data_IF_148393506646
#
_entry.id   IF_148393506646
#
_cell.length_a   1.000
_cell.length_b   1.000
_cell.length_c   1.000
_cell.angle_alpha   90.00
_cell.angle_beta   90.00
_cell.angle_gamma   90.00
#
_symmetry.space_group_name_H-M   'P 1'
#
loop_
_entity.id
_entity.type
_entity.pdbx_description
1 polymer ?
#
# COMPACT_ATOMS: atom_id res chain seq x y z
N UNK A 1 -5.57 -4.86 -10.70
CA UNK A 1 -7.49 -4.29 -10.88
C UNK A 1 -7.84 -3.51 -11.71
N UNK A 2 -6.86 -2.49 -11.94
CA UNK A 2 -6.92 -1.49 -13.50
C UNK A 2 -7.17 -2.33 -14.58
N UNK A 3 -7.57 -1.61 -15.72
CA UNK A 3 -7.43 -1.54 -16.76
C UNK A 3 -7.77 -0.47 -17.68
N UNK A 4 -7.44 -0.78 -18.96
CA UNK A 4 -7.38 1.04 -19.87
C UNK A 4 -8.74 1.59 -19.85
N UNK A 5 -9.84 0.39 -19.88
CA UNK A 5 -11.48 1.32 -19.47
C UNK A 5 -12.03 1.19 -17.96
N UNK A 6 -11.55 1.20 -17.38
CA UNK A 6 -11.77 0.84 -15.90
C UNK A 6 -11.25 0.07 -14.94
N UNK A 7 -11.90 -1.42 -14.20
CA UNK A 7 -11.03 -2.44 -13.37
C UNK A 7 -11.73 -3.16 -14.27
N UNK A 8 -10.71 -3.89 -14.31
CA UNK A 8 -10.93 -5.52 -14.77
C UNK A 8 -12.16 -6.11 -14.38
N UNK A 9 -12.69 -6.97 -14.72
CA UNK A 9 -14.43 -7.43 -14.33
C UNK A 9 -14.36 -8.51 -13.25
N UNK A 10 -13.11 -9.11 -13.22
CA UNK A 10 -13.18 -10.08 -11.39
C UNK A 10 -12.97 -9.43 -10.13
N UNK A 11 -12.66 -7.98 -10.39
CA UNK A 11 -11.71 -6.87 -9.44
C UNK A 11 -13.11 -6.62 -8.60
N UNK A 12 -14.41 -6.37 -8.85
CA UNK A 12 -15.22 -6.24 -7.78
C UNK A 12 -15.44 -7.87 -6.84
N UNK A 13 -15.00 -8.64 -7.24
CA UNK A 13 -15.48 -10.18 -6.65
C UNK A 13 -14.41 -10.67 -5.98
N UNK A 14 -13.12 -10.34 -6.68
CA UNK A 14 -11.91 -10.57 -5.90
C UNK A 14 -11.24 -10.34 -5.39
N UNK A 15 -11.06 -8.56 -5.00
CA UNK A 15 -10.51 -7.73 -4.25
C UNK A 15 -11.18 -7.56 -2.88
N UNK A 16 -10.76 -8.04 -1.85
CA UNK A 16 -11.67 -8.08 -0.40
C UNK A 16 -12.44 -6.80 -0.02
N UNK A 17 -11.40 -5.02 -0.55
CA UNK A 17 -11.82 -3.75 -0.18
C UNK A 17 -12.35 -3.22 -1.32
N UNK A 18 -12.79 -4.40 -2.17
CA UNK A 18 -13.24 -3.36 -3.38
C UNK A 18 -14.27 -2.19 -3.29
N UNK A 19 -15.63 -2.63 -2.80
CA UNK A 19 -16.23 -2.05 -2.45
C UNK A 19 -16.24 -0.36 -1.42
N UNK A 20 -15.43 -1.04 -0.60
CA UNK A 20 -14.60 0.58 0.39
C UNK A 20 -13.84 1.80 -0.41
N UNK A 21 -12.78 1.04 -1.57
CA UNK A 21 -11.74 1.28 -1.63
C UNK A 21 -12.01 2.30 -3.20
N UNK A 22 -13.17 1.48 -3.88
CA UNK A 22 -14.33 2.24 -5.00
C UNK A 22 -13.93 3.94 -5.25
N UNK A 23 -13.09 4.41 -5.81
CA UNK A 23 -13.38 6.22 -6.47
C UNK A 23 -13.92 6.39 -7.97
N UNK A 24 -14.54 5.27 -8.77
CA UNK A 24 -14.43 5.66 -10.05
C UNK A 24 -13.48 4.63 -10.94
N UNK A 25 -14.12 4.91 -12.27
CA UNK A 25 -13.35 4.12 -13.19
C UNK A 25 -12.13 4.46 -12.94
N UNK A 26 -11.40 3.89 -13.11
CA UNK A 26 -9.45 4.00 -13.59
C UNK A 26 -8.78 4.11 -12.57
N UNK A 27 -9.79 4.37 -11.20
CA UNK A 27 -8.53 4.71 -9.95
C UNK A 27 -8.32 3.41 -9.91
N UNK A 28 -7.15 2.74 -8.90
CA UNK A 28 -6.86 2.16 -8.25
C UNK A 28 -7.20 1.78 -6.66
N UNK A 29 -7.81 0.69 -6.69
CA UNK A 29 -8.39 -0.19 -5.34
C UNK A 29 -7.18 -0.92 -4.47
N UNK A 30 -5.98 -1.02 -5.46
CA UNK A 30 -5.23 -1.50 -4.56
C UNK A 30 -3.85 -0.57 -4.07
N UNK A 31 -3.73 0.18 -5.15
CA UNK A 31 -2.84 1.08 -4.74
C UNK A 31 -3.00 1.72 -3.03
N UNK A 32 -1.41 2.13 -2.51
CA UNK A 32 -1.67 2.54 -1.32
C UNK A 32 -1.33 1.57 -0.50
N UNK A 33 -2.31 0.46 -0.35
CA UNK A 33 -2.20 -0.71 0.30
C UNK A 33 -0.84 -1.03 1.06
N UNK A 34 -1.02 -1.55 2.49
CA UNK A 34 0.09 -1.82 2.74
C UNK A 34 -0.20 -3.12 3.18
N UNK A 35 1.95 -3.72 3.14
CA UNK A 35 2.02 -5.52 3.34
C UNK A 35 2.61 -5.58 4.26
N UNK A 36 2.78 -6.27 4.89
CA UNK A 36 4.13 -7.05 5.75
C UNK A 36 4.84 -7.89 4.87
N UNK A 37 6.14 -7.48 5.21
CA UNK A 37 7.13 -8.31 4.41
C UNK A 37 7.99 -9.62 5.09
N UNK A 38 8.03 -10.39 5.42
CA UNK A 38 8.97 -11.17 6.55
C UNK A 38 9.88 -12.51 5.84
N UNK A 39 11.24 -12.08 6.26
CA UNK A 39 12.52 -12.81 6.16
C UNK A 39 12.90 -13.31 7.70
N UNK A 40 13.10 -14.41 8.00
CA UNK A 40 13.26 -14.90 9.57
C UNK A 40 12.31 -14.37 10.29
N UNK A 41 13.47 -13.36 11.11
CA UNK A 41 12.80 -13.28 12.34
C UNK A 41 12.93 -11.56 12.00
N UNK A 42 12.98 -11.35 10.94
CA UNK A 42 12.76 -9.14 10.18
C UNK A 42 11.79 -9.63 9.58
N UNK A 43 11.00 -8.47 9.79
CA UNK A 43 9.80 -7.95 9.25
C UNK A 43 9.47 -6.42 8.57
N UNK A 44 9.02 -6.02 7.19
CA UNK A 44 9.08 -4.65 7.05
C UNK A 44 7.63 -4.68 6.30
N UNK A 45 7.41 -2.98 6.58
CA UNK A 45 6.00 -2.91 6.29
C UNK A 45 6.27 -1.78 4.86
N UNK A 46 5.66 -2.23 3.96
CA UNK A 46 5.92 -1.30 2.59
C UNK A 46 3.98 -1.24 2.01
N UNK A 47 4.49 -0.03 1.12
CA UNK A 47 2.93 0.29 0.65
C UNK A 47 3.20 -0.05 -0.92
N UNK A 48 2.02 -0.93 -1.38
CA UNK A 48 1.77 -1.70 -2.89
C UNK A 48 1.81 -0.27 -4.02
N UNK A 49 2.93 -0.02 -4.40
CA UNK A 49 3.00 1.21 -5.67
C UNK A 49 2.41 0.53 -7.04
N UNK A 50 3.15 -0.82 -7.26
CA UNK A 50 3.05 -1.00 -8.91
C UNK A 50 2.77 -2.48 -9.02
N UNK A 51 2.55 -2.50 -10.15
CA UNK A 51 1.93 -4.11 -10.72
C UNK A 51 2.48 -4.31 -12.20
N UNK A 52 3.51 -5.56 -12.26
CA UNK A 52 3.98 -6.27 -13.54
C UNK A 52 5.32 -5.98 -13.06
N UNK A 53 6.72 -6.05 -14.30
CA UNK A 53 5.70 -6.23 -15.63
C UNK A 53 4.95 -7.27 -16.55
N UNK A 54 5.53 -8.32 -16.01
CA UNK A 54 5.68 -9.83 -15.84
C UNK A 54 4.47 -10.25 -16.46
N UNK A 55 3.41 -10.22 -15.27
CA UNK A 55 1.97 -10.83 -15.10
C UNK A 55 1.27 -9.92 -14.23
N UNK A 56 0.47 -10.00 -14.84
CA UNK A 56 -0.92 -8.96 -14.07
C UNK A 56 -2.35 -9.64 -13.68
N UNK A 57 -2.42 -10.47 -14.27
CA UNK A 57 -3.71 -11.32 -14.45
C UNK A 57 -3.56 -12.42 -13.30
N UNK A 58 -2.77 -12.78 -12.83
CA UNK A 58 -2.38 -13.66 -11.68
C UNK A 58 -3.48 -13.72 -10.42
N UNK A 59 -4.21 -12.85 -10.10
CA UNK A 59 -4.97 -12.57 -9.24
C UNK A 59 -5.09 -13.37 -7.79
N UNK A 60 -5.45 -14.99 -8.43
CA UNK A 60 -5.41 -16.24 -7.44
C UNK A 60 -4.12 -16.17 -6.18
N UNK A 61 -2.69 -15.47 -7.00
CA UNK A 61 -1.66 -15.39 -5.69
C UNK A 61 -1.64 -14.37 -5.10
N UNK A 62 -2.62 -13.14 -5.69
CA UNK A 62 -3.00 -12.00 -4.20
C UNK A 62 -3.33 -12.00 -3.45
N UNK A 63 -5.12 -12.27 -3.89
CA UNK A 63 -5.80 -12.82 -3.53
C UNK A 63 -6.63 -14.19 -2.76
N UNK A 64 -6.05 -15.04 -3.59
CA UNK A 64 -6.29 -16.37 -3.17
C UNK A 64 -5.10 -16.95 -2.61
N UNK A 65 -5.21 -18.68 -2.63
CA UNK A 65 -4.07 -19.54 -1.84
C UNK A 65 -2.86 -20.17 -2.98
N UNK A 66 -3.24 -19.81 -4.21
CA UNK A 66 -1.53 -19.97 -5.14
C UNK A 66 -0.80 -19.81 -5.27
N UNK A 67 0.29 -20.50 -5.14
CA UNK A 67 1.39 -19.79 -5.55
C UNK A 67 1.99 -18.69 -7.21
N UNK A 68 3.13 -18.13 -6.80
CA UNK A 68 3.16 -17.06 -8.42
C UNK A 68 3.59 -18.12 -9.27
N UNK A 69 3.39 -17.67 -10.41
CA UNK A 69 3.30 -18.47 -11.86
C UNK A 69 4.95 -18.68 -11.82
N UNK A 70 5.52 -19.45 -12.73
CA UNK A 70 6.84 -19.25 -13.84
C UNK A 70 6.75 -18.54 -13.88
N UNK A 71 7.88 -16.98 -14.01
CA UNK A 71 8.39 -16.08 -14.81
C UNK A 71 9.53 -16.32 -15.10
N UNK A 72 10.08 -15.02 -16.22
CA UNK A 72 11.26 -14.57 -16.15
C UNK A 72 12.10 -14.48 -15.29
N UNK A 73 11.58 -13.92 -14.14
CA UNK A 73 12.13 -13.92 -13.09
C UNK A 73 12.39 -14.96 -11.90
N UNK A 74 12.39 -16.43 -12.35
CA UNK A 74 12.00 -17.41 -11.37
C UNK A 74 11.15 -18.13 -11.28
N UNK A 75 9.67 -17.07 -11.37
CA UNK A 75 8.77 -17.15 -10.54
C UNK A 75 8.26 -15.91 -9.19
N UNK A 76 9.18 -15.30 -9.71
CA UNK A 76 8.69 -14.43 -7.99
C UNK A 76 7.70 -13.51 -8.47
N UNK A 77 6.89 -13.14 -7.06
CA UNK A 77 5.69 -13.16 -7.03
C UNK A 77 5.46 -11.41 -6.06
N UNK A 78 6.42 -10.96 -5.95
CA UNK A 78 6.90 -9.93 -5.40
C UNK A 78 7.98 -9.06 -5.65
N UNK A 79 8.02 -7.58 -6.23
CA UNK A 79 8.96 -7.22 -6.40
C UNK A 79 9.13 -6.02 -5.49
N UNK A 80 10.32 -6.03 -4.82
CA UNK A 80 10.28 -5.02 -3.77
C UNK A 80 11.62 -3.93 -4.14
N UNK A 81 11.32 -2.91 -3.57
CA UNK A 81 12.39 -1.67 -3.55
C UNK A 81 13.40 -2.40 -3.06
N UNK A 82 15.21 -0.93 -3.36
CA UNK A 82 16.35 -2.04 -2.60
C UNK A 82 15.96 -1.37 -0.96
N UNK A 83 15.52 -0.51 -0.68
CA UNK A 83 15.28 -0.50 1.01
C UNK A 83 14.28 -1.80 1.75
N UNK A 84 13.48 -2.26 1.00
CA UNK A 84 13.43 -3.50 1.47
C UNK A 84 13.88 -4.50 1.41
N UNK A 85 14.75 -4.81 0.33
CA UNK A 85 15.62 -5.82 -0.25
C UNK A 85 16.72 -5.50 0.83
N UNK A 86 17.50 -4.18 1.62
CA UNK A 86 18.72 -4.39 2.28
C UNK A 86 18.18 -4.39 3.92
N UNK A 87 17.14 -3.55 4.17
CA UNK A 87 16.51 -3.94 5.58
C UNK A 87 16.32 -5.88 5.53
N UNK A 88 16.03 -6.37 4.64
CA UNK A 88 15.53 -8.07 4.71
C UNK A 88 16.96 -8.58 4.63
N UNK A 89 17.68 -7.99 4.12
CA UNK A 89 19.15 -8.68 3.71
C UNK A 89 18.35 -10.08 2.47
N UNK A 90 17.66 -9.74 1.29
CA UNK A 90 17.44 -10.41 -0.23
C UNK A 90 18.52 -10.57 -1.02
N UNK A 91 18.71 -12.06 -1.19
CA UNK A 91 19.54 -11.98 -2.34
C UNK A 91 18.81 -11.40 -3.42
N UNK A 92 19.04 -11.48 -5.16
CA UNK A 92 18.47 -10.98 -6.05
C UNK A 92 16.90 -11.41 -6.60
N UNK A 93 17.07 -12.98 -6.07
CA UNK A 93 15.83 -13.70 -5.86
C UNK A 93 16.09 -14.46 -4.53
N UNK A 94 14.43 -14.59 -3.34
CA UNK A 94 14.84 -14.73 -2.47
C UNK A 94 13.30 -15.24 -1.96
N UNK A 95 13.46 -16.00 -1.05
CA UNK A 95 11.43 -16.22 -0.55
C UNK A 95 11.32 -15.83 0.46
N UNK A 96 10.46 -15.21 0.75
CA UNK A 96 9.87 -14.39 2.07
C UNK A 96 8.06 -14.66 2.35
N UNK A 97 7.69 -14.45 3.26
CA UNK A 97 6.54 -14.70 3.19
C UNK A 97 5.75 -13.12 3.63
N UNK A 98 4.53 -12.83 3.06
CA UNK A 98 4.00 -11.83 2.99
C UNK A 98 2.56 -11.91 3.08
N UNK A 99 2.10 -10.92 3.53
CA UNK A 99 0.31 -10.38 4.07
C UNK A 99 -0.21 -9.01 3.73
N UNK A 100 -1.10 -8.46 3.32
CA UNK A 100 -2.26 -7.29 4.10
C UNK A 100 -2.03 -7.17 5.38
N UNK A 101 -1.74 -5.69 5.44
CA UNK A 101 -2.19 -5.35 6.80
C UNK A 101 -3.05 -3.82 6.57
N UNK A 102 -3.61 -3.59 7.77
CA UNK A 102 -4.00 -2.47 7.97
C UNK A 102 -2.84 -1.27 8.56
N UNK A 103 -3.23 0.28 7.99
CA UNK A 103 -2.00 1.16 9.04
C UNK A 103 -2.26 1.02 10.14
N UNK A 104 -3.26 0.60 10.98
CA UNK A 104 -3.03 0.34 12.13
C UNK A 104 -2.41 -0.45 13.05
N UNK A 105 -1.53 -1.79 12.39
CA UNK A 105 -0.78 -2.30 12.34
C UNK A 105 0.74 -1.95 12.40
N UNK A 106 0.96 -1.02 11.11
CA UNK A 106 2.27 -0.22 10.68
C UNK A 106 2.44 0.52 11.93
N UNK A 107 3.73 0.57 12.39
CA UNK A 107 4.36 0.59 13.89
C UNK A 107 5.35 2.31 13.33
N UNK A 108 5.41 3.24 13.90
CA UNK A 108 5.96 4.26 13.10
C UNK A 108 7.58 4.12 13.31
N UNK A 109 8.11 4.48 12.31
CA UNK A 109 9.57 4.48 11.95
C UNK A 109 10.55 5.67 11.54
N UNK A 110 11.84 5.12 11.42
CA UNK A 110 12.29 6.22 10.70
C UNK A 110 11.72 6.82 9.14
N UNK A 111 11.13 5.74 8.38
CA UNK A 111 10.65 5.41 7.25
C UNK A 111 9.19 6.24 7.23
N UNK A 112 8.51 6.27 8.01
CA UNK A 112 7.30 7.39 8.51
C UNK A 112 7.20 8.63 8.15
N UNK A 113 8.53 9.20 8.04
CA UNK A 113 8.72 10.70 7.39
C UNK A 113 9.35 10.98 5.96
N UNK A 114 9.46 9.84 5.14
CA UNK A 114 9.79 9.61 3.69
C UNK A 114 8.44 9.44 2.73
N UNK A 115 8.91 9.74 1.38
CA UNK A 115 7.69 10.00 0.36
C UNK A 115 6.63 10.80 0.84
N UNK A 116 5.87 10.69 -0.82
CA UNK A 116 4.30 11.95 -1.03
C UNK A 116 3.70 11.04 -0.45
N UNK A 117 3.08 9.92 -0.59
CA UNK A 117 2.11 9.11 -0.32
C UNK A 117 1.95 8.44 0.81
N UNK A 118 3.17 8.78 1.76
CA UNK A 118 3.20 8.03 2.90
C UNK A 118 1.96 8.51 4.31
N UNK A 119 1.35 7.12 4.13
CA UNK A 119 0.05 7.71 4.90
C UNK A 119 0.07 8.22 6.08
N UNK A 120 1.73 8.53 6.87
CA UNK A 120 1.80 9.08 8.48
C UNK A 120 1.95 10.20 8.14
N UNK A 121 2.37 10.99 6.43
CA UNK A 121 2.67 12.58 6.51
C UNK A 121 1.20 12.88 6.46
N UNK A 122 0.71 12.05 5.02
CA UNK A 122 -1.07 12.49 4.82
C UNK A 122 -1.79 12.67 6.49
N UNK A 123 -1.70 11.38 7.30
CA UNK A 123 -2.27 12.17 8.57
C UNK A 123 -1.46 13.58 9.48
N UNK A 124 -0.76 13.25 9.50
CA UNK A 124 -0.02 14.54 10.22
C UNK A 124 -0.23 16.00 9.68
N UNK A 125 -0.41 16.04 8.42
CA UNK A 125 -0.43 17.00 7.10
C UNK A 125 -2.36 17.72 7.41
N UNK A 126 -2.88 16.30 7.35
CA UNK A 126 -4.58 16.33 7.85
C UNK A 126 -5.04 17.41 9.11
N UNK A 127 -4.45 16.47 10.11
CA UNK A 127 -4.29 16.72 11.96
C UNK A 127 -3.93 18.28 11.91
N UNK A 128 -2.64 18.60 11.14
CA UNK A 128 -2.21 20.16 11.03
C UNK A 128 -3.15 20.69 10.94
N UNK A 129 -3.87 20.14 9.61
CA UNK A 129 -4.87 21.61 8.90
C UNK A 129 -6.20 22.03 9.56
N UNK A 130 -6.46 20.32 10.73
CA UNK A 130 -8.12 20.47 11.28
C UNK A 130 -7.42 21.40 12.22
N UNK A 131 -6.47 21.44 13.48
CA UNK A 131 -5.77 21.99 14.39
C UNK A 131 -5.50 23.41 13.81
N UNK A 132 -5.38 23.81 12.60
CA UNK A 132 -5.11 25.31 12.00
C UNK A 132 -6.64 26.24 12.18
N UNK A 133 -7.82 25.23 11.42
CA UNK A 133 -8.71 25.99 11.39
C UNK A 133 -9.43 26.42 12.39
N UNK A 134 -9.33 25.10 13.58
CA UNK A 134 -10.15 25.32 14.84
C UNK A 134 -9.35 26.47 15.51
N UNK A 135 -8.39 26.65 15.43
CA UNK A 135 -7.18 27.49 15.91
C UNK A 135 -8.10 29.20 15.26
N UNK A 136 -8.15 29.16 14.00
CA UNK A 136 -8.80 30.69 13.58
C UNK A 136 -10.10 30.93 13.76
N UNK A 137 -11.13 29.77 14.44
CA UNK A 137 -12.37 30.04 14.21
C UNK A 137 -12.68 30.26 15.58
N UNK A 138 -11.56 29.59 16.79
CA UNK A 138 -11.98 30.16 17.99
C UNK A 138 -11.10 32.08 18.41
N UNK A 139 -10.27 32.01 17.75
CA UNK A 139 -9.63 33.64 17.43
C UNK A 139 -10.56 34.16 16.92
N UNK A 140 -12.04 34.01 15.85
CA UNK A 140 -12.68 35.22 15.50
C UNK A 140 -14.06 34.90 16.79
N UNK A 141 -14.20 33.83 17.30
CA UNK A 141 -15.14 33.89 18.45
C UNK A 141 -14.33 35.16 19.43
N UNK A 142 -13.43 34.62 19.66
CA UNK A 142 -13.16 36.14 20.51
C UNK A 142 -13.10 36.98 20.35
N UNK A 143 -12.68 37.72 19.18
CA UNK A 143 -12.96 39.38 18.51
C UNK A 143 -14.40 39.52 18.48
N UNK A 144 -15.01 38.48 18.35
CA UNK A 144 -16.54 39.16 18.42
C UNK A 144 -17.18 38.92 19.30
N UNK A 145 -16.43 39.39 20.56
CA UNK A 145 -17.67 39.93 21.71
C UNK A 145 -16.45 40.93 22.37
#
# INVERSE_FOLDING_TARGET
DKSINGHRPEAPRVVPWFKEAYQGPGVSTCKDRWVAIRKGNRTVYAQWEDAGPFRTDHWQYVFGNERPKSNLNKGAGLDVSPAVRDYLGLNETDVTDWRFVEFSEVSRGPWSTLGENNTFLISDRKTGRELAEASKRAEGRAIAR
#
